data_IF_980718253449
#
_entry.id   IF_980718253449
#
_cell.length_a   1.000
_cell.length_b   1.000
_cell.length_c   1.000
_cell.angle_alpha   90.00
_cell.angle_beta   90.00
_cell.angle_gamma   90.00
#
_symmetry.space_group_name_H-M   'P 1'
#
loop_
_entity.id
_entity.type
_entity.pdbx_description
1 polymer ?
#
# COMPACT_ATOMS: atom_id res chain seq x y z
N UNK A 1 -8.94 49.77 25.05
CA UNK A 1 -8.97 50.77 25.39
C UNK A 1 -10.61 50.80 26.31
N UNK A 2 -10.37 51.45 27.85
CA UNK A 2 -11.49 51.95 28.73
C UNK A 2 -12.78 50.25 28.94
N UNK A 3 -12.65 50.17 30.32
CA UNK A 3 -12.91 50.78 31.40
C UNK A 3 -14.59 51.27 31.03
N UNK A 4 -15.90 51.08 32.21
CA UNK A 4 -15.67 51.13 33.27
C UNK A 4 -16.66 50.82 33.92
N UNK A 5 -17.08 50.21 35.02
CA UNK A 5 -17.82 51.15 36.48
C UNK A 5 -19.16 51.02 36.82
N UNK A 6 -19.56 50.03 37.32
CA UNK A 6 -20.67 50.34 38.64
C UNK A 6 -21.03 49.25 39.85
N UNK A 7 -20.19 49.08 40.70
CA UNK A 7 -20.04 50.25 41.71
C UNK A 7 -21.81 50.26 42.28
N UNK A 8 -21.81 48.94 42.83
CA UNK A 8 -22.59 48.95 44.52
C UNK A 8 -21.80 48.81 45.90
N UNK A 9 -21.46 49.55 46.89
CA UNK A 9 -21.89 49.98 47.93
C UNK A 9 -22.61 48.97 48.86
N UNK A 10 -22.98 48.44 50.06
CA UNK A 10 -21.62 48.34 51.42
C UNK A 10 -22.35 47.41 52.06
N UNK A 11 -21.73 47.00 53.00
CA UNK A 11 -21.49 46.33 54.35
C UNK A 11 -22.19 45.77 55.46
N UNK A 12 -21.75 45.17 56.31
CA UNK A 12 -21.27 44.07 56.61
C UNK A 12 -21.49 43.22 57.22
N UNK A 13 -21.82 41.72 56.52
CA UNK A 13 -22.52 40.94 57.63
C UNK A 13 -21.71 39.64 57.84
N UNK A 14 -20.97 39.65 59.08
CA UNK A 14 -20.43 37.90 59.89
C UNK A 14 -21.40 37.16 60.25
N UNK A 15 -21.73 36.23 59.30
CA UNK A 15 -22.43 34.68 59.93
C UNK A 15 -21.16 33.70 59.37
N UNK A 16 -20.54 33.26 60.65
CA UNK A 16 -19.51 32.63 60.39
C UNK A 16 -20.52 31.36 60.61
N UNK A 17 -20.73 30.36 59.06
CA UNK A 17 -20.69 29.47 59.22
C UNK A 17 -19.58 28.16 58.69
N UNK A 18 -19.08 27.78 59.77
CA UNK A 18 -18.00 26.66 59.83
C UNK A 18 -18.49 25.43 58.52
N UNK A 19 -17.62 25.99 57.47
CA UNK A 19 -17.92 24.78 56.11
C UNK A 19 -16.58 25.42 55.99
N UNK A 20 -15.36 24.55 56.01
CA UNK A 20 -14.06 24.52 55.86
C UNK A 20 -14.31 24.74 54.67
N UNK A 21 -13.33 25.37 53.90
CA UNK A 21 -12.02 25.28 53.04
C UNK A 21 -11.59 24.20 52.38
N UNK A 22 -11.83 23.58 51.37
CA UNK A 22 -11.00 22.48 50.43
C UNK A 22 -9.63 23.20 50.57
N UNK A 23 -9.07 23.05 51.61
CA UNK A 23 -7.65 23.42 51.77
C UNK A 23 -6.60 22.72 50.59
N UNK A 24 -6.18 23.23 50.13
CA UNK A 24 -5.12 23.21 49.20
C UNK A 24 -3.54 22.22 50.03
N UNK A 25 -3.89 22.09 51.26
CA UNK A 25 -2.69 21.74 51.68
C UNK A 25 -2.05 20.48 51.45
N UNK A 26 -0.75 20.77 51.45
CA UNK A 26 0.44 19.65 50.62
C UNK A 26 -0.13 18.23 51.79
N UNK A 27 -0.82 18.37 53.09
CA UNK A 27 -0.70 16.91 53.13
C UNK A 27 -2.05 16.59 52.77
N UNK A 28 -2.86 17.07 52.10
CA UNK A 28 -3.96 16.28 51.52
C UNK A 28 -4.26 16.67 50.04
N UNK A 29 -2.72 15.87 49.34
CA UNK A 29 -2.94 15.57 47.93
C UNK A 29 -1.05 14.66 48.30
N UNK A 30 -1.40 13.52 47.07
CA UNK A 30 -0.35 12.84 46.59
C UNK A 30 0.03 11.33 47.03
N UNK A 31 -0.54 11.15 48.18
CA UNK A 31 -0.26 9.22 48.54
C UNK A 31 -1.50 8.70 48.43
N UNK A 32 -2.75 9.30 49.06
CA UNK A 32 -3.87 8.42 49.46
C UNK A 32 -4.65 8.15 48.20
N UNK A 33 -4.39 9.04 47.22
CA UNK A 33 -5.26 9.25 45.60
C UNK A 33 -4.01 7.92 45.24
N UNK A 34 -3.27 8.13 45.29
CA UNK A 34 -2.47 6.52 44.81
C UNK A 34 -2.44 5.30 45.39
N UNK A 35 -2.79 5.23 46.40
CA UNK A 35 -3.02 4.34 47.10
C UNK A 35 -4.79 3.89 46.72
N UNK A 36 -4.96 4.91 46.39
CA UNK A 36 -6.72 4.09 46.10
C UNK A 36 -7.01 3.59 44.72
N UNK A 37 -5.72 4.07 43.90
CA UNK A 37 -5.69 3.96 42.77
C UNK A 37 -4.77 2.92 42.08
N UNK A 38 -4.26 2.31 43.54
CA UNK A 38 -3.59 0.95 43.94
C UNK A 38 -4.59 -0.01 44.30
N UNK A 39 -5.72 0.45 44.58
CA UNK A 39 -6.48 -0.67 45.73
C UNK A 39 -8.22 -0.74 44.65
N UNK A 40 -8.20 -0.09 43.20
CA UNK A 40 -8.99 -0.17 42.30
C UNK A 40 -8.99 -1.12 41.26
N UNK A 41 -7.34 -1.46 41.17
CA UNK A 41 -7.09 -2.55 40.23
C UNK A 41 -7.57 -1.27 38.97
N UNK A 42 -7.28 -0.79 39.04
CA UNK A 42 -7.18 0.33 37.71
C UNK A 42 -5.63 0.08 36.84
N UNK A 43 -4.98 -0.53 37.48
CA UNK A 43 -3.20 -0.51 37.48
C UNK A 43 -3.44 -2.26 36.46
N UNK A 44 -4.14 -2.79 37.34
CA UNK A 44 -4.21 -4.42 36.30
C UNK A 44 -4.91 -3.87 35.38
N UNK A 45 -6.07 -2.85 35.31
CA UNK A 45 -6.64 -2.77 34.01
C UNK A 45 -5.81 -2.36 32.86
N UNK A 46 -5.17 -0.97 33.27
CA UNK A 46 -4.07 -0.45 32.46
C UNK A 46 -3.39 -1.58 31.80
N UNK A 47 -2.50 -2.63 32.77
CA UNK A 47 -1.93 -3.53 31.82
C UNK A 47 -2.44 -4.57 31.41
N UNK A 48 -3.79 -5.05 31.83
CA UNK A 48 -4.21 -5.25 30.29
C UNK A 48 -4.74 -5.13 28.84
N UNK A 49 -5.23 -3.64 29.55
CA UNK A 49 -5.20 -2.81 28.25
C UNK A 49 -4.05 -2.91 27.14
N UNK A 50 -2.89 -2.69 27.95
CA UNK A 50 -1.65 -3.12 26.93
C UNK A 50 -1.10 -3.78 26.80
N UNK A 51 -1.91 -5.10 27.49
CA UNK A 51 -1.17 -6.04 26.67
C UNK A 51 -2.31 -6.55 25.40
N UNK A 52 -3.57 -6.18 25.67
CA UNK A 52 -4.25 -6.25 24.86
C UNK A 52 -3.93 -5.57 23.35
N UNK A 53 -3.81 -4.00 23.65
CA UNK A 53 -2.87 -3.71 23.01
C UNK A 53 -1.91 -4.09 22.09
N UNK A 54 -0.85 -4.43 22.43
CA UNK A 54 0.43 -5.19 22.19
C UNK A 54 0.08 -6.28 21.62
N UNK A 55 -0.55 -7.31 21.68
CA UNK A 55 -1.38 -8.60 21.23
C UNK A 55 -2.01 -7.94 19.96
N UNK A 56 -2.70 -6.94 19.89
CA UNK A 56 -3.01 -6.42 18.74
C UNK A 56 -2.32 -6.41 17.52
N UNK A 57 -0.94 -5.14 17.92
CA UNK A 57 0.13 -4.80 17.41
C UNK A 57 0.48 -6.32 16.73
N UNK A 58 0.96 -7.29 17.33
CA UNK A 58 1.42 -8.55 17.20
C UNK A 58 0.83 -9.11 16.17
N UNK A 59 -0.41 -9.48 15.89
CA UNK A 59 -1.56 -9.64 15.27
C UNK A 59 -1.59 -9.22 13.52
N UNK A 60 -1.38 -7.68 14.11
CA UNK A 60 -1.42 -6.80 12.59
C UNK A 60 0.18 -6.68 12.11
N UNK A 61 1.60 -7.03 13.04
CA UNK A 61 2.15 -7.32 12.45
C UNK A 61 2.63 -8.47 11.80
N UNK A 62 1.92 -9.66 12.42
CA UNK A 62 2.03 -10.98 11.47
C UNK A 62 1.33 -10.92 9.99
N UNK A 63 -0.02 -10.36 10.19
CA UNK A 63 -0.72 -10.09 8.93
C UNK A 63 0.06 -9.10 7.78
N UNK A 64 0.49 -8.01 7.87
CA UNK A 64 1.62 -7.33 7.24
C UNK A 64 2.64 -8.23 6.69
N UNK A 65 3.44 -8.92 7.36
CA UNK A 65 4.62 -9.95 6.93
C UNK A 65 3.78 -10.86 6.29
N UNK A 66 2.92 -11.24 6.52
CA UNK A 66 2.11 -12.74 5.11
C UNK A 66 1.71 -11.68 3.78
N UNK A 67 1.46 -10.55 4.16
CA UNK A 67 1.05 -9.49 2.94
C UNK A 67 2.70 -9.13 2.55
N UNK A 68 3.23 -9.38 3.01
CA UNK A 68 4.60 -8.31 2.38
C UNK A 68 5.35 -9.87 1.89
N UNK A 69 5.31 -11.14 2.13
CA UNK A 69 5.80 -12.14 1.77
C UNK A 69 4.91 -12.93 0.41
N UNK A 70 3.82 -12.72 -0.02
CA UNK A 70 2.77 -12.76 -0.86
C UNK A 70 3.17 -11.68 -1.84
N UNK A 71 3.25 -10.56 -1.98
CA UNK A 71 3.57 -9.54 -2.80
C UNK A 71 5.02 -9.76 -3.31
N UNK A 72 6.14 -9.82 -2.72
CA UNK A 72 7.35 -10.40 -3.23
C UNK A 72 7.46 -11.70 -3.83
N UNK A 73 6.68 -12.97 -4.09
CA UNK A 73 6.39 -13.91 -4.60
C UNK A 73 5.54 -13.63 -5.77
N UNK A 74 4.37 -12.64 -5.88
CA UNK A 74 3.86 -12.07 -7.03
C UNK A 74 4.81 -11.20 -8.02
N UNK A 75 5.94 -10.71 -7.38
CA UNK A 75 6.93 -9.36 -8.01
C UNK A 75 7.73 -10.75 -8.81
N UNK A 76 8.20 -11.59 -7.84
CA UNK A 76 9.18 -12.56 -8.52
C UNK A 76 8.58 -13.20 -9.75
N UNK A 77 6.84 -13.79 -9.76
CA UNK A 77 6.46 -14.14 -10.61
C UNK A 77 6.23 -13.28 -11.94
N UNK A 78 5.77 -12.00 -11.66
CA UNK A 78 5.30 -11.31 -12.59
C UNK A 78 6.93 -10.88 -13.57
N UNK A 79 8.11 -10.76 -12.81
CA UNK A 79 9.57 -10.92 -13.35
C UNK A 79 9.59 -12.12 -14.23
N UNK A 80 9.71 -12.76 -13.67
CA UNK A 80 9.60 -13.94 -14.73
C UNK A 80 9.30 -14.21 -15.42
N UNK A 81 7.70 -13.80 -16.05
CA UNK A 81 6.63 -14.03 -17.13
C UNK A 81 7.14 -12.53 -17.72
N UNK A 82 7.51 -11.44 -17.14
CA UNK A 82 8.14 -10.53 -18.15
C UNK A 82 9.20 -11.02 -19.22
N UNK A 83 10.25 -12.05 -18.30
CA UNK A 83 11.65 -12.82 -19.21
C UNK A 83 11.35 -13.41 -20.09
N UNK A 84 10.44 -14.41 -19.95
CA UNK A 84 9.42 -15.36 -20.59
C UNK A 84 8.84 -14.64 -21.74
N UNK A 85 8.32 -13.37 -21.45
CA UNK A 85 7.37 -12.59 -22.78
C UNK A 85 8.92 -12.33 -23.67
N UNK A 86 9.59 -11.28 -23.26
CA UNK A 86 10.94 -10.93 -23.86
C UNK A 86 11.32 -12.00 -24.63
N UNK A 87 11.83 -12.70 -24.31
CA UNK A 87 12.10 -14.29 -24.82
C UNK A 87 11.74 -14.61 -25.75
N UNK A 88 10.33 -14.84 -25.89
CA UNK A 88 8.98 -15.09 -27.28
C UNK A 88 9.53 -13.65 -28.20
N UNK A 89 9.37 -13.00 -27.72
CA UNK A 89 9.00 -11.81 -28.60
C UNK A 89 10.53 -11.43 -29.35
N UNK A 90 11.71 -12.03 -28.90
CA UNK A 90 12.93 -12.10 -29.58
C UNK A 90 13.09 -13.55 -30.59
N UNK A 91 12.70 -14.30 -30.09
CA UNK A 91 11.99 -15.12 -30.90
C UNK A 91 11.81 -15.19 -32.38
N UNK A 92 10.58 -14.81 -32.11
CA UNK A 92 10.02 -14.53 -33.22
C UNK A 92 9.89 -13.16 -33.71
N UNK A 93 11.09 -12.45 -33.37
CA UNK A 93 11.80 -11.36 -34.97
C UNK A 93 12.75 -11.97 -35.06
N UNK A 94 13.54 -12.99 -34.51
CA UNK A 94 14.14 -13.71 -35.41
C UNK A 94 13.83 -14.87 -36.25
N UNK A 95 12.73 -15.25 -36.33
CA UNK A 95 11.83 -16.06 -37.46
C UNK A 95 11.55 -15.06 -38.58
N UNK A 96 10.75 -13.61 -37.68
CA UNK A 96 10.70 -12.63 -39.32
C UNK A 96 11.74 -12.46 -39.88
N UNK A 97 13.03 -11.96 -39.16
CA UNK A 97 14.17 -11.73 -40.07
C UNK A 97 14.50 -12.78 -40.96
N UNK A 98 14.43 -14.49 -40.53
CA UNK A 98 14.31 -15.21 -41.34
C UNK A 98 13.44 -15.35 -42.76
N UNK A 99 12.37 -15.07 -42.46
CA UNK A 99 11.19 -15.07 -43.46
C UNK A 99 11.78 -13.93 -44.31
N UNK A 100 12.04 -13.20 -43.70
CA UNK A 100 12.20 -11.47 -44.90
C UNK A 100 13.05 -11.75 -45.80
N UNK A 101 14.01 -13.03 -45.20
CA UNK A 101 15.28 -13.54 -46.80
C UNK A 101 14.64 -14.34 -47.95
N UNK A 102 13.31 -15.20 -47.44
CA UNK A 102 12.51 -15.85 -48.09
C UNK A 102 11.43 -15.04 -49.28
N UNK A 103 11.13 -14.39 -48.60
CA UNK A 103 10.26 -13.07 -48.92
C UNK A 103 10.53 -12.49 -50.46
N UNK A 104 12.20 -11.75 -50.33
CA UNK A 104 12.89 -11.11 -51.07
C UNK A 104 12.41 -10.60 -52.36
N UNK A 105 11.28 -11.28 -52.81
CA UNK A 105 10.48 -11.29 -54.05
C UNK A 105 9.28 -11.28 -54.10
N UNK A 106 8.47 -10.73 -53.27
CA UNK A 106 7.52 -11.18 -52.83
C UNK A 106 6.80 -9.80 -51.95
N UNK A 107 6.80 -8.86 -52.52
CA UNK A 107 6.32 -7.58 -51.84
C UNK A 107 5.14 -7.47 -50.80
N UNK A 108 4.04 -8.13 -51.57
CA UNK A 108 2.75 -8.07 -50.35
C UNK A 108 3.30 -8.67 -49.08
N UNK A 109 4.05 -10.28 -49.55
CA UNK A 109 4.71 -10.72 -47.88
C UNK A 109 5.49 -10.22 -46.79
N UNK A 110 5.73 -9.37 -47.74
CA UNK A 110 7.39 -8.52 -46.86
C UNK A 110 6.13 -7.06 -46.03
N UNK A 111 5.61 -6.61 -47.07
CA UNK A 111 4.53 -5.97 -46.10
C UNK A 111 3.71 -6.12 -44.75
N UNK A 112 3.25 -7.27 -45.17
CA UNK A 112 2.93 -7.99 -43.95
C UNK A 112 3.51 -8.15 -42.74
N UNK A 113 5.27 -8.98 -43.51
CA UNK A 113 6.25 -9.08 -42.57
C UNK A 113 6.33 -8.32 -41.28
N UNK A 114 6.15 -6.70 -42.36
CA UNK A 114 6.65 -5.88 -41.54
C UNK A 114 5.80 -5.23 -40.31
N UNK A 115 4.49 -5.27 -41.05
CA UNK A 115 3.59 -4.95 -40.20
C UNK A 115 3.41 -5.62 -38.95
N UNK A 116 3.83 -7.31 -38.83
CA UNK A 116 3.53 -8.21 -37.84
C UNK A 116 5.01 -7.70 -36.88
N UNK A 117 6.11 -7.36 -37.31
CA UNK A 117 7.34 -6.64 -36.89
C UNK A 117 6.84 -5.68 -35.82
N UNK A 118 6.62 -4.54 -36.82
CA UNK A 118 5.57 -3.65 -35.47
C UNK A 118 4.69 -3.50 -34.78
N UNK A 119 3.95 -4.87 -34.77
CA UNK A 119 3.47 -4.76 -33.71
C UNK A 119 3.98 -5.95 -32.33
N UNK A 120 5.27 -6.64 -32.87
CA UNK A 120 6.16 -7.38 -32.11
C UNK A 120 7.01 -5.71 -30.98
N UNK A 121 6.73 -5.08 -31.98
CA UNK A 121 7.93 -3.77 -31.02
C UNK A 121 6.81 -3.50 -29.84
N UNK A 122 5.84 -3.23 -30.59
CA UNK A 122 4.38 -2.49 -29.69
C UNK A 122 4.12 -3.48 -28.46
N UNK A 123 4.12 -4.68 -28.66
CA UNK A 123 3.75 -5.50 -27.52
C UNK A 123 5.10 -5.59 -26.52
N UNK A 124 6.09 -5.23 -26.89
CA UNK A 124 7.57 -5.38 -26.24
C UNK A 124 7.71 -4.01 -25.19
N UNK A 125 7.10 -2.68 -26.15
CA UNK A 125 6.83 -1.67 -25.23
C UNK A 125 5.81 -1.81 -24.48
N UNK A 126 4.95 -2.47 -24.43
CA UNK A 126 3.71 -2.28 -23.57
C UNK A 126 4.18 -3.75 -22.17
N UNK A 127 4.66 -4.76 -22.29
CA UNK A 127 5.58 -5.45 -21.10
C UNK A 127 6.43 -4.54 -21.04
N UNK A 128 7.26 -3.81 -21.53
CA UNK A 128 8.45 -3.26 -20.69
C UNK A 128 7.65 -1.62 -20.06
N UNK A 129 6.04 -0.97 -19.86
CA UNK A 129 5.54 -0.50 -19.93
C UNK A 129 4.56 -0.86 -18.12
N UNK A 130 4.52 -2.74 -18.17
CA UNK A 130 3.50 -2.87 -17.38
C UNK A 130 2.40 -3.68 -17.38
N UNK A 131 1.88 -3.81 -18.80
CA UNK A 131 0.80 -4.13 -19.52
C UNK A 131 0.52 -5.55 -18.93
N UNK A 132 -0.84 -5.83 -18.40
CA UNK A 132 -1.36 -7.28 -18.04
C UNK A 132 -0.45 -8.53 -18.80
N UNK A 133 0.30 -9.38 -17.79
CA UNK A 133 0.89 -10.03 -18.68
C UNK A 133 -0.06 -11.43 -19.60
N UNK A 134 -1.28 -11.63 -18.98
CA UNK A 134 -2.33 -12.37 -19.71
C UNK A 134 -2.74 -11.64 -20.91
N UNK A 135 -3.02 -10.11 -21.20
CA UNK A 135 -3.16 -9.75 -22.41
C UNK A 135 -1.84 -9.56 -23.47
N UNK A 136 -0.48 -8.84 -22.98
CA UNK A 136 0.32 -9.69 -23.78
C UNK A 136 0.64 -11.04 -24.68
N UNK A 137 0.44 -11.87 -23.81
CA UNK A 137 0.54 -13.89 -24.22
C UNK A 137 -0.69 -14.02 -25.34
N UNK A 138 -1.63 -12.98 -24.82
CA UNK A 138 -2.88 -13.16 -25.82
C UNK A 138 -2.59 -12.41 -27.58
N UNK A 139 -1.55 -11.55 -27.45
CA UNK A 139 -1.50 -10.55 -28.22
C UNK A 139 -0.28 -11.35 -29.34
N UNK A 140 0.68 -11.91 -28.40
CA UNK A 140 2.21 -12.38 -28.88
C UNK A 140 1.73 -13.33 -29.47
N UNK A 141 0.21 -14.42 -28.81
CA UNK A 141 0.19 -15.76 -29.68
C UNK A 141 -0.64 -15.32 -30.99
N UNK A 142 -1.27 -14.30 -31.00
CA UNK A 142 -2.01 -14.00 -32.13
C UNK A 142 -1.25 -13.42 -33.69
N UNK A 143 -0.02 -12.67 -32.80
CA UNK A 143 1.15 -12.58 -34.07
C UNK A 143 1.89 -14.02 -34.41
N UNK A 144 2.25 -14.69 -33.19
CA UNK A 144 3.43 -16.04 -33.81
C UNK A 144 1.58 -16.53 -34.70
N UNK A 145 0.76 -16.73 -34.45
CA UNK A 145 -0.33 -17.65 -35.61
C UNK A 145 -0.27 -17.04 -36.69
N UNK A 146 -0.21 -15.62 -37.16
CA UNK A 146 -0.15 -14.92 -38.22
C UNK A 146 1.29 -15.16 -39.06
N UNK A 147 2.47 -14.92 -38.06
CA UNK A 147 3.51 -15.48 -38.73
C UNK A 147 4.00 -16.86 -39.21
N UNK A 148 3.23 -17.86 -38.56
CA UNK A 148 3.10 -19.24 -39.06
C UNK A 148 2.29 -19.16 -40.15
N UNK A 149 0.89 -18.84 -40.03
CA UNK A 149 0.40 -18.51 -41.89
C UNK A 149 1.30 -17.86 -42.64
N UNK A 150 1.54 -16.94 -42.46
CA UNK A 150 2.31 -16.09 -43.89
C UNK A 150 3.40 -16.99 -43.91
N UNK A 151 3.96 -18.00 -43.48
CA UNK A 151 5.77 -18.40 -43.44
C UNK A 151 5.31 -19.84 -44.25
N UNK A 152 3.62 -20.31 -44.44
CA UNK A 152 3.25 -21.71 -45.30
C UNK A 152 3.05 -20.66 -46.57
#
# INVERSE_FOLDING_TARGET
>A
MNNSVFRRLLLPGVIVLAGCSGSTDPETAHLFDNVKNLNNGEYDRQIASKDAEAAAIVRQNNAASARISTLRNQSASNSAEIKALTSQISSLRAQTSSLRGKFSNQPDKLAQLNQLDGQLVQIRADVGAGTSPSVARAELNRVSAAIRALSR
#
